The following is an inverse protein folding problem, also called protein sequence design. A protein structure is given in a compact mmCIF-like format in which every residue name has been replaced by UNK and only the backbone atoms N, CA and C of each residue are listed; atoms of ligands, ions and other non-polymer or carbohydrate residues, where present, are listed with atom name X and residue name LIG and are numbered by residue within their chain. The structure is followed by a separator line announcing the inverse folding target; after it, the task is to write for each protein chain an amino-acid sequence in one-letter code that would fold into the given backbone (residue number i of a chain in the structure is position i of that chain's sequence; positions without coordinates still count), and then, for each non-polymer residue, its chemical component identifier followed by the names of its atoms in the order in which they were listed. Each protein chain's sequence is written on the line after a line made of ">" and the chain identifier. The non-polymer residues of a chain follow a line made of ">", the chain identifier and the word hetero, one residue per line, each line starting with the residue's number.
data_IF_106252447419
#
_entry.id   IF_106252447419
#
_cell.length_a   1.000
_cell.length_b   1.000
_cell.length_c   1.000
_cell.angle_alpha   90.00
_cell.angle_beta   90.00
_cell.angle_gamma   90.00
#
_symmetry.space_group_name_H-M   'P 1'
#
loop_
_entity.id
_entity.type
_entity.pdbx_description
1 polymer ?
#
# COMPACT_ATOMS: atom_id res chain seq x y z
N UNK A 1 -26.58 -1.77 -54.69
CA UNK A 1 -28.00 -1.30 -55.94
C UNK A 1 -28.55 -2.22 -56.84
N UNK A 2 -26.83 -3.06 -57.45
CA UNK A 2 -26.90 -3.99 -58.98
C UNK A 2 -28.48 -5.23 -58.20
N UNK A 3 -28.30 -5.66 -56.62
CA UNK A 3 -29.27 -6.93 -56.54
C UNK A 3 -30.77 -6.18 -56.37
N UNK A 4 -30.94 -5.13 -55.91
CA UNK A 4 -32.09 -4.55 -55.92
C UNK A 4 -33.16 -4.52 -57.26
N UNK A 5 -32.09 -4.22 -58.38
CA UNK A 5 -32.39 -3.90 -59.71
C UNK A 5 -33.04 -5.53 -60.33
N UNK A 6 -32.62 -6.93 -60.12
CA UNK A 6 -32.88 -7.95 -60.31
C UNK A 6 -33.94 -8.45 -58.97
N UNK A 7 -35.01 -7.89 -58.13
CA UNK A 7 -36.01 -7.91 -57.62
C UNK A 7 -35.28 -8.89 -56.26
N UNK A 8 -34.59 -9.05 -55.69
CA UNK A 8 -33.88 -9.25 -54.17
C UNK A 8 -33.59 -8.29 -53.48
N UNK A 9 -34.04 -8.14 -52.36
CA UNK A 9 -33.97 -7.49 -50.99
C UNK A 9 -32.76 -8.04 -50.61
N UNK A 10 -32.17 -6.51 -50.28
CA UNK A 10 -30.99 -6.21 -49.63
C UNK A 10 -30.91 -5.87 -48.14
N UNK A 11 -32.38 -6.12 -47.37
CA UNK A 11 -32.65 -5.45 -45.99
C UNK A 11 -32.22 -6.78 -45.41
N UNK A 12 -32.76 -7.96 -45.41
CA UNK A 12 -32.17 -9.07 -44.70
C UNK A 12 -30.11 -9.12 -44.81
N UNK A 13 -29.65 -8.87 -45.53
CA UNK A 13 -28.55 -8.84 -46.21
C UNK A 13 -27.66 -8.17 -44.85
N UNK A 14 -28.28 -6.79 -45.08
CA UNK A 14 -27.51 -5.68 -44.26
C UNK A 14 -28.08 -5.96 -42.80
N UNK A 15 -29.17 -5.95 -42.65
CA UNK A 15 -29.27 -7.11 -41.00
C UNK A 15 -28.69 -7.74 -40.54
N UNK A 16 -28.20 -8.83 -40.63
CA UNK A 16 -27.47 -10.05 -40.78
C UNK A 16 -25.89 -9.10 -40.70
N UNK A 17 -25.48 -8.12 -41.35
CA UNK A 17 -24.44 -7.41 -40.96
C UNK A 17 -24.31 -7.22 -40.23
N UNK A 18 -25.37 -6.50 -39.85
CA UNK A 18 -25.34 -5.03 -38.53
C UNK A 18 -24.79 -6.37 -37.34
N UNK A 19 -25.88 -7.21 -37.24
CA UNK A 19 -26.20 -8.69 -36.16
C UNK A 19 -24.33 -9.06 -35.90
N UNK A 20 -24.25 -8.79 -36.99
CA UNK A 20 -22.73 -9.29 -36.88
C UNK A 20 -21.41 -8.91 -36.59
N UNK A 21 -21.07 -7.56 -37.12
CA UNK A 21 -20.73 -6.59 -36.31
C UNK A 21 -20.63 -5.86 -35.15
N UNK A 22 -22.34 -6.06 -34.93
CA UNK A 22 -22.47 -5.70 -33.39
C UNK A 22 -21.80 -6.88 -32.75
N UNK A 23 -21.52 -8.14 -32.83
CA UNK A 23 -21.31 -9.50 -32.38
C UNK A 23 -20.20 -9.11 -31.99
N UNK A 24 -19.40 -9.10 -33.01
CA UNK A 24 -18.18 -9.29 -33.15
C UNK A 24 -17.43 -7.81 -31.89
N UNK A 25 -18.06 -6.82 -32.46
CA UNK A 25 -17.83 -5.39 -31.61
C UNK A 25 -17.77 -5.86 -29.85
N UNK A 26 -18.77 -6.60 -29.32
CA UNK A 26 -18.96 -7.06 -28.18
C UNK A 26 -17.67 -7.84 -27.81
N UNK A 27 -17.97 -8.56 -28.51
CA UNK A 27 -16.61 -9.82 -28.39
C UNK A 27 -15.33 -9.25 -28.53
N UNK A 28 -14.94 -7.93 -29.10
CA UNK A 28 -13.43 -7.40 -28.98
C UNK A 28 -13.42 -6.61 -28.07
N UNK A 29 -14.66 -6.25 -27.56
CA UNK A 29 -14.76 -4.85 -25.76
C UNK A 29 -13.81 -4.87 -25.08
N UNK A 30 -13.65 -6.05 -24.59
CA UNK A 30 -12.37 -6.27 -23.56
C UNK A 30 -10.83 -5.74 -23.86
N UNK A 31 -10.60 -6.35 -24.89
CA UNK A 31 -9.36 -6.08 -25.82
C UNK A 31 -9.03 -4.95 -26.34
N UNK A 32 -9.68 -4.61 -27.26
CA UNK A 32 -9.74 -2.66 -27.57
C UNK A 32 -9.63 -1.76 -25.90
N UNK A 33 -10.40 -2.25 -24.56
CA UNK A 33 -10.57 -1.41 -23.65
C UNK A 33 -9.19 -1.56 -22.95
N UNK A 34 -8.66 -2.65 -22.78
CA UNK A 34 -7.17 -2.54 -22.75
C UNK A 34 -6.18 -2.18 -23.45
N UNK A 35 -5.65 -2.20 -24.96
CA UNK A 35 -4.96 -1.74 -25.62
C UNK A 35 -5.63 -0.09 -25.32
N UNK A 36 -6.22 0.51 -25.55
CA UNK A 36 -6.62 2.13 -25.34
C UNK A 36 -6.33 2.55 -24.21
N UNK A 37 -6.60 1.00 -23.02
CA UNK A 37 -6.11 2.01 -21.51
C UNK A 37 -4.78 2.12 -21.72
N UNK A 38 -4.26 0.91 -22.37
CA UNK A 38 -2.45 1.22 -22.37
C UNK A 38 -1.91 1.97 -23.33
N UNK A 39 -2.62 2.13 -24.18
CA UNK A 39 -1.96 3.79 -24.65
C UNK A 39 -1.83 4.91 -23.99
N UNK A 40 -3.28 4.86 -22.97
CA UNK A 40 -3.17 6.25 -22.65
C UNK A 40 -2.21 6.17 -21.19
N UNK A 41 -1.53 5.12 -20.45
CA UNK A 41 -0.83 4.69 -19.58
C UNK A 41 0.41 5.34 -20.51
N UNK A 42 0.99 4.88 -21.44
CA UNK A 42 2.55 5.33 -21.89
C UNK A 42 2.26 6.55 -22.37
N UNK A 43 1.33 7.22 -22.56
CA UNK A 43 1.53 8.73 -23.65
C UNK A 43 1.58 9.77 -22.28
N UNK A 44 0.08 9.46 -21.17
CA UNK A 44 0.22 10.54 -19.87
C UNK A 44 0.97 9.71 -19.08
N UNK A 45 1.71 9.00 -18.87
CA UNK A 45 2.79 8.40 -17.70
C UNK A 45 2.34 8.47 -16.37
N UNK A 46 1.14 8.26 -15.76
CA UNK A 46 1.00 8.59 -14.68
C UNK A 46 1.72 8.07 -13.42
N UNK A 47 2.66 6.80 -14.12
CA UNK A 47 3.53 6.09 -13.75
C UNK A 47 4.42 5.95 -15.03
N UNK A 48 5.54 5.07 -14.05
CA UNK A 48 6.94 4.58 -14.77
C UNK A 48 6.91 3.18 -14.46
N UNK A 49 7.99 2.67 -15.24
CA UNK A 49 9.05 1.77 -15.04
C UNK A 49 9.40 2.01 -13.86
N UNK A 50 10.13 1.28 -12.62
CA UNK A 50 10.52 1.72 -11.44
C UNK A 50 9.87 2.37 -10.15
N UNK A 51 8.65 3.02 -10.68
CA UNK A 51 8.02 3.56 -10.17
C UNK A 51 6.74 2.59 -8.93
N UNK A 52 6.63 2.42 -7.56
CA UNK A 52 5.96 2.11 -6.83
C UNK A 52 4.29 2.85 -6.90
N UNK A 53 3.38 1.73 -7.46
CA UNK A 53 2.25 1.65 -7.24
C UNK A 53 1.13 1.14 -6.39
N UNK A 54 -0.02 1.66 -6.13
CA UNK A 54 -0.90 0.72 -5.47
C UNK A 54 -2.12 1.07 -6.23
N UNK A 55 -3.20 0.29 -6.66
CA UNK A 55 -4.30 0.07 -7.46
C UNK A 55 -4.87 -0.93 -6.81
N UNK A 56 -6.38 -1.02 -7.03
CA UNK A 56 -7.06 -2.00 -6.29
C UNK A 56 -6.84 -2.66 -5.13
N UNK A 57 -5.97 -2.51 -4.27
CA UNK A 57 -5.83 -2.80 -3.22
C UNK A 57 -4.34 -3.46 -2.92
N UNK A 58 -3.49 -3.43 -4.33
CA UNK A 58 -2.45 -4.33 -4.83
C UNK A 58 -1.47 -3.10 -4.69
N UNK A 59 -0.11 -3.50 -4.30
CA UNK A 59 0.87 -2.23 -4.65
C UNK A 59 2.51 -3.37 -4.57
N UNK A 60 2.79 -2.69 -5.54
CA UNK A 60 4.54 -3.63 -5.81
C UNK A 60 4.60 -2.10 -7.21
N UNK A 61 5.74 -2.47 -7.25
CA UNK A 61 7.18 -1.74 -8.36
C UNK A 61 6.22 -2.07 -9.67
N UNK A 62 6.48 -1.43 -10.67
CA UNK A 62 6.18 -1.49 -12.15
C UNK A 62 7.10 -1.90 -12.78
N UNK A 63 7.26 -3.16 -13.15
CA UNK A 63 8.58 -4.09 -14.00
C UNK A 63 8.05 -3.95 -15.41
N UNK A 64 7.08 -3.70 -16.01
CA UNK A 64 6.73 -3.54 -17.46
C UNK A 64 5.43 -3.15 -17.82
N UNK A 65 5.27 -2.22 -18.58
CA UNK A 65 3.96 -1.63 -19.02
C UNK A 65 3.64 -2.07 -20.52
N UNK A 66 3.01 -2.95 -21.18
CA UNK A 66 2.31 -3.63 -22.30
C UNK A 66 1.11 -2.68 -22.70
N UNK A 67 0.37 -2.85 -23.57
CA UNK A 67 -0.40 -2.51 -24.35
C UNK A 67 -1.80 -2.78 -23.67
N UNK A 68 -1.73 -4.29 -22.80
CA UNK A 68 -2.89 -4.87 -22.52
C UNK A 68 -2.74 -5.11 -21.32
N UNK A 69 -1.83 -4.69 -20.37
CA UNK A 69 -1.34 -5.26 -19.03
C UNK A 69 -0.22 -4.13 -19.02
N UNK A 70 -0.40 -4.26 -17.16
CA UNK A 70 0.69 -3.88 -16.34
C UNK A 70 1.46 -4.92 -15.69
N UNK A 71 2.76 -5.18 -15.50
CA UNK A 71 3.19 -5.60 -14.70
C UNK A 71 4.03 -5.23 -13.22
N UNK A 72 3.57 -5.27 -12.10
CA UNK A 72 4.20 -5.40 -10.83
C UNK A 72 4.49 -6.07 -10.08
N UNK A 73 5.78 -6.30 -9.50
CA UNK A 73 6.07 -7.09 -8.47
C UNK A 73 6.12 -6.41 -6.91
N UNK A 74 5.71 -6.94 -6.41
CA UNK A 74 5.15 -7.34 -4.93
C UNK A 74 6.22 -7.12 -4.07
N UNK A 75 6.28 -7.17 -2.88
CA UNK A 75 7.52 -7.33 -1.74
C UNK A 75 8.07 -8.42 -1.67
N UNK A 76 7.49 -9.38 -1.80
CA UNK A 76 7.76 -10.87 -1.63
C UNK A 76 8.31 -11.46 -3.26
N UNK A 77 8.51 -10.21 -3.76
CA UNK A 77 8.47 -10.88 -5.33
C UNK A 77 7.89 -11.44 -6.23
N UNK A 78 6.86 -11.66 -6.09
CA UNK A 78 5.36 -11.97 -6.93
C UNK A 78 5.45 -11.03 -8.29
N UNK A 79 5.60 -11.45 -9.15
CA UNK A 79 4.88 -11.00 -10.39
C UNK A 79 3.31 -10.71 -10.42
N UNK A 80 2.61 -9.64 -10.33
CA UNK A 80 1.11 -9.09 -10.46
C UNK A 80 1.30 -8.61 -11.74
N UNK A 81 0.01 -9.19 -13.13
CA UNK A 81 -0.28 -9.17 -14.07
C UNK A 81 -1.31 -8.43 -13.92
N UNK A 82 -1.52 -7.00 -14.16
CA UNK A 82 -3.40 -6.18 -13.69
C UNK A 82 -3.53 -5.86 -15.17
N UNK A 83 -4.88 -6.27 -16.07
CA UNK A 83 -5.04 -5.85 -16.89
C UNK A 83 -5.30 -4.04 -17.43
N UNK A 84 -4.79 -3.09 -17.99
CA UNK A 84 -4.11 -2.32 -17.84
C UNK A 84 -6.12 -1.30 -17.99
N UNK A 85 -6.85 -1.67 -18.48
CA UNK A 85 -8.74 -1.28 -18.21
C UNK A 85 -8.88 -1.18 -16.94
N UNK A 86 -8.61 -1.96 -16.11
CA UNK A 86 -8.35 -1.87 -14.01
C UNK A 86 -7.17 -1.20 -13.69
N UNK A 87 -6.87 -0.10 -14.62
CA UNK A 87 -6.02 0.58 -13.76
C UNK A 87 -6.57 2.42 -14.69
N UNK A 88 -6.71 2.37 -15.70
CA UNK A 88 -7.18 3.06 -15.85
C UNK A 88 -8.70 3.69 -15.69
N UNK A 89 -8.98 4.73 -14.63
CA UNK A 89 -10.54 5.05 -14.36
C UNK A 89 -10.47 4.55 -12.38
N UNK A 90 -9.29 3.89 -12.41
CA UNK A 90 -9.31 3.53 -10.79
C UNK A 90 -8.43 5.22 -10.12
N UNK A 91 -8.30 4.86 -8.80
CA UNK A 91 -7.02 5.72 -7.62
C UNK A 91 -5.78 5.14 -7.65
N UNK A 92 -5.24 5.25 -8.55
CA UNK A 92 -3.87 5.06 -8.76
C UNK A 92 -2.86 5.52 -7.67
N UNK A 93 -2.53 5.28 -6.53
CA UNK A 93 -1.61 5.77 -5.61
C UNK A 93 -0.18 5.90 -6.08
N UNK A 94 0.74 6.63 -6.46
CA UNK A 94 2.06 6.70 -6.77
C UNK A 94 2.81 6.92 -5.97
N UNK A 95 3.41 6.36 -5.40
CA UNK A 95 4.51 6.79 -4.51
C UNK A 95 6.01 7.01 -4.62
N UNK A 96 6.28 6.62 -6.61
CA UNK A 96 7.54 6.51 -6.76
C UNK A 96 8.67 5.47 -6.32
N UNK A 97 9.63 6.11 -5.88
CA UNK A 97 10.77 4.79 -5.68
C UNK A 97 10.68 4.29 -4.40
N UNK A 98 10.06 5.48 -3.56
CA UNK A 98 9.98 5.34 -1.79
C UNK A 98 8.04 4.70 -2.00
N UNK A 99 8.54 4.35 -0.38
CA UNK A 99 7.29 3.23 0.42
C UNK A 99 7.22 4.24 1.60
N UNK A 100 6.02 4.17 2.37
CA UNK A 100 5.32 4.79 3.76
C UNK A 100 5.79 3.29 4.19
N UNK A 101 7.23 2.99 5.31
CA UNK A 101 7.02 2.67 6.43
C UNK A 101 6.50 3.29 7.83
N UNK A 102 5.35 2.51 7.95
CA UNK A 102 4.76 2.31 9.25
C UNK A 102 5.26 1.83 10.63
N UNK A 103 5.45 1.95 11.57
CA UNK A 103 5.86 1.70 12.61
C UNK A 103 5.26 1.88 14.20
N UNK A 104 5.64 1.12 14.89
CA UNK A 104 4.99 1.37 16.25
C UNK A 104 5.13 1.09 17.30
N UNK A 105 5.47 2.02 18.59
CA UNK A 105 6.35 1.11 19.58
C UNK A 105 5.49 1.40 21.01
N UNK A 106 5.42 0.74 21.89
CA UNK A 106 5.09 1.15 23.47
C UNK A 106 5.69 1.37 24.04
N UNK A 107 5.88 2.78 24.97
CA UNK A 107 6.53 2.63 25.81
C UNK A 107 5.84 3.09 27.59
N UNK A 108 6.69 2.79 28.40
CA UNK A 108 5.44 3.00 29.96
C UNK A 108 5.68 4.34 30.07
N UNK A 109 4.13 4.45 30.88
CA UNK A 109 4.09 5.96 31.11
C UNK A 109 5.03 6.69 32.45
N UNK A 110 5.79 6.22 32.60
CA UNK A 110 6.76 6.26 33.64
C UNK A 110 7.86 6.64 32.94
N UNK A 111 8.12 6.48 31.74
CA UNK A 111 9.61 7.24 30.30
C UNK A 111 8.80 8.41 30.15
N UNK A 112 9.56 9.05 29.68
CA UNK A 112 9.50 10.65 29.27
C UNK A 112 9.25 10.16 27.89
N UNK A 113 8.31 10.44 26.74
CA UNK A 113 7.35 10.19 25.72
C UNK A 113 8.38 11.33 25.13
N UNK A 114 8.98 12.41 25.06
CA UNK A 114 9.70 13.44 24.59
C UNK A 114 11.63 13.21 24.11
N UNK A 115 11.64 12.12 25.45
CA UNK A 115 13.21 12.08 24.96
C UNK A 115 13.08 10.93 24.49
N UNK A 116 12.06 10.10 24.25
CA UNK A 116 12.38 8.19 23.61
C UNK A 116 12.01 9.03 21.96
N UNK A 117 11.25 9.66 21.84
CA UNK A 117 10.61 10.03 20.44
C UNK A 117 12.18 11.01 19.92
N UNK A 118 13.17 11.54 20.68
CA UNK A 118 14.44 11.62 20.02
C UNK A 118 15.29 11.50 20.01
N UNK A 119 15.40 10.06 20.64
CA UNK A 119 15.91 8.93 20.65
C UNK A 119 15.47 8.06 19.63
N UNK A 120 14.68 7.93 19.33
CA UNK A 120 14.29 6.72 18.00
C UNK A 120 14.78 7.36 16.70
N UNK A 121 14.51 8.77 16.62
CA UNK A 121 15.14 10.01 15.87
C UNK A 121 16.62 10.00 15.37
N UNK A 122 16.91 9.75 16.75
CA UNK A 122 18.54 9.81 16.48
C UNK A 122 19.19 8.68 16.03
N UNK A 123 18.35 7.50 16.34
CA UNK A 123 18.82 5.88 16.21
C UNK A 123 18.36 4.98 14.64
N UNK A 124 17.46 6.50 14.27
CA UNK A 124 17.18 5.67 13.20
C UNK A 124 17.53 6.23 11.85
N UNK A 125 18.03 8.15 12.28
CA UNK A 125 18.53 8.25 11.25
C UNK A 125 20.28 8.04 11.05
N UNK A 126 21.04 7.05 11.53
CA UNK A 126 22.14 6.22 11.56
C UNK A 126 21.63 5.07 10.77
N UNK A 127 20.78 4.69 10.36
CA UNK A 127 20.66 3.43 9.39
C UNK A 127 20.66 3.73 8.17
N UNK A 128 21.27 2.31 7.42
CA UNK A 128 21.54 2.80 6.06
C UNK A 128 20.90 1.95 5.23
N UNK A 129 18.99 2.44 5.36
CA UNK A 129 18.08 2.48 5.08
C UNK A 129 17.65 3.51 3.72
N UNK A 130 18.31 4.30 3.57
CA UNK A 130 17.74 5.76 3.18
C UNK A 130 18.40 5.95 1.78
N UNK A 131 17.88 6.37 0.72
CA UNK A 131 18.78 6.46 -0.72
C UNK A 131 19.60 7.80 -0.70
N UNK A 132 18.46 8.72 0.26
CA UNK A 132 19.16 10.62 -0.58
C UNK A 132 19.14 10.93 0.82
N UNK A 133 17.67 11.15 1.25
CA UNK A 133 17.70 12.16 2.41
C UNK A 133 17.09 11.18 3.64
N UNK A 134 16.97 11.33 4.94
CA UNK A 134 16.61 10.78 5.57
C UNK A 134 15.17 11.42 5.79
N UNK A 135 14.36 10.70 5.60
CA UNK A 135 12.52 11.13 5.44
C UNK A 135 12.10 10.35 7.06
N UNK A 136 11.94 10.91 8.21
CA UNK A 136 11.09 9.96 8.95
C UNK A 136 10.49 11.45 9.78
N UNK A 137 9.05 10.36 10.45
CA UNK A 137 8.10 11.51 11.26
C UNK A 137 8.22 10.71 12.16
N UNK A 138 8.68 11.30 13.75
CA UNK A 138 8.30 10.16 15.15
C UNK A 138 7.73 10.92 15.85
N UNK A 139 6.53 10.67 16.87
CA UNK A 139 5.86 11.49 17.59
C UNK A 139 4.97 10.25 18.69
N UNK A 140 4.44 11.15 19.46
CA UNK A 140 3.16 10.13 20.29
C UNK A 140 2.00 10.01 19.51
N UNK A 141 1.32 8.93 19.15
CA UNK A 141 0.58 8.66 17.87
C UNK A 141 -0.65 8.00 19.17
N UNK A 142 -0.58 7.79 20.04
CA UNK A 142 -1.89 7.37 21.20
C UNK A 142 -1.68 7.53 22.43
N UNK A 143 -2.30 7.77 23.68
CA UNK A 143 -2.34 6.97 24.80
C UNK A 143 -3.35 6.20 25.16
N UNK A 144 -2.63 4.60 25.15
CA UNK A 144 -3.11 3.27 24.95
C UNK A 144 -3.15 2.61 27.15
N UNK A 145 -3.80 1.65 26.97
CA UNK A 145 -4.55 1.38 28.00
C UNK A 145 -3.17 0.91 29.02
N UNK A 146 -2.23 0.67 28.91
CA UNK A 146 -0.98 0.58 29.61
C UNK A 146 0.28 0.83 28.72
N UNK A 147 0.04 2.04 27.67
CA UNK A 147 1.50 2.00 26.95
C UNK A 147 1.06 3.27 26.84
N UNK A 148 2.08 4.35 26.04
CA UNK A 148 1.63 5.45 25.54
C UNK A 148 2.75 5.12 24.25
N UNK A 149 1.96 5.42 23.05
CA UNK A 149 2.67 4.55 21.55
C UNK A 149 3.07 5.78 21.07
N UNK A 150 4.34 5.18 20.61
CA UNK A 150 4.96 6.08 19.76
C UNK A 150 4.82 6.10 18.70
N UNK A 151 4.37 6.33 17.39
CA UNK A 151 4.22 6.69 15.78
C UNK A 151 5.41 6.39 14.89
N UNK A 152 6.01 6.25 14.34
CA UNK A 152 7.18 6.25 13.10
C UNK A 152 6.89 5.94 11.90
N UNK A 153 6.93 6.93 11.37
CA UNK A 153 6.97 7.15 9.97
C UNK A 153 8.19 7.14 8.87
N UNK A 154 8.28 6.18 8.21
CA UNK A 154 10.18 6.19 7.76
C UNK A 154 9.67 6.08 5.73
N UNK A 155 10.07 7.23 5.05
CA UNK A 155 10.64 6.93 3.44
C UNK A 155 11.58 6.06 3.37
N UNK A 156 10.95 4.91 2.37
CA UNK A 156 12.27 3.94 2.18
C UNK A 156 12.18 3.36 0.98
N UNK A 157 13.35 2.79 0.09
CA UNK A 157 12.87 2.36 -0.64
C UNK A 157 12.03 1.28 -1.06
N UNK A 158 11.39 1.29 -1.69
CA UNK A 158 10.47 -0.07 -1.94
C UNK A 158 10.83 -1.57 -2.01
N UNK A 159 11.88 -1.61 -2.52
CA UNK A 159 12.53 -2.99 -2.35
C UNK A 159 13.44 -3.15 -1.63
N UNK A 160 13.28 -2.23 -0.56
CA UNK A 160 13.98 -2.19 1.07
C UNK A 160 13.12 -2.56 2.38
N UNK A 161 11.67 -2.80 2.20
CA UNK A 161 10.38 -2.39 3.13
C UNK A 161 10.63 -3.72 4.06
N UNK A 162 10.94 -4.65 4.13
CA UNK A 162 11.05 -5.80 5.46
C UNK A 162 12.89 -5.44 5.72
N UNK A 163 13.63 -5.63 4.63
CA UNK A 163 14.78 -5.02 5.52
C UNK A 163 15.14 -3.57 6.56
N UNK A 164 14.82 -2.79 6.17
CA UNK A 164 14.72 -1.67 7.01
C UNK A 164 13.35 -1.83 7.81
N UNK A 165 12.51 -2.41 7.70
CA UNK A 165 11.60 -2.57 9.27
C UNK A 165 11.86 -3.39 10.30
N UNK A 166 12.64 -4.88 9.65
CA UNK A 166 13.54 -5.35 10.75
C UNK A 166 15.00 -4.89 11.49
N UNK A 167 15.44 -3.61 10.28
CA UNK A 167 16.95 -2.98 11.18
C UNK A 167 16.22 -1.95 12.03
N UNK A 168 14.77 -1.26 11.47
CA UNK A 168 14.46 -0.22 12.30
C UNK A 168 14.04 -0.62 13.95
N UNK A 169 13.15 -1.76 14.00
CA UNK A 169 12.82 -2.64 15.15
C UNK A 169 13.91 -3.09 15.82
N UNK A 170 15.06 -3.33 15.20
CA UNK A 170 16.14 -4.21 15.94
C UNK A 170 17.47 -2.71 16.20
N UNK A 171 17.56 -1.65 15.85
CA UNK A 171 17.99 -0.41 16.05
C UNK A 171 17.07 0.19 17.55
N UNK A 172 16.04 -0.04 17.20
CA UNK A 172 15.28 0.68 18.54
C UNK A 172 15.01 0.13 19.68
N UNK A 173 15.23 -1.35 19.53
CA UNK A 173 15.43 -2.31 20.79
C UNK A 173 16.32 -2.54 21.60
N UNK A 174 17.65 -2.38 20.69
CA UNK A 174 19.26 -1.91 21.45
C UNK A 174 18.95 -0.51 21.98
N UNK A 175 18.59 0.13 21.39
CA UNK A 175 18.58 1.59 21.74
C UNK A 175 17.47 1.65 23.38
N UNK A 176 16.46 1.12 23.48
CA UNK A 176 15.70 1.01 24.58
C UNK A 176 16.15 0.35 25.58
N UNK A 177 17.18 -0.99 25.35
CA UNK A 177 17.91 -1.40 26.04
C UNK A 177 18.90 -0.52 27.01
N UNK A 178 19.97 0.03 25.98
CA UNK A 178 21.04 1.33 26.71
C UNK A 178 20.52 1.75 27.48
N UNK A 179 19.36 2.43 26.82
CA UNK A 179 18.87 4.10 27.51
C UNK A 179 17.50 3.38 28.68
N UNK A 180 17.34 1.99 28.89
CA UNK A 180 16.48 1.39 30.00
C UNK A 180 15.37 2.22 29.73
N UNK A 181 14.56 2.21 28.74
CA UNK A 181 13.39 2.31 28.59
C UNK A 181 12.68 1.03 28.33
N UNK A 182 11.45 1.23 29.40
CA UNK A 182 10.63 0.22 29.57
C UNK A 182 9.50 -0.15 28.04
N UNK A 183 9.41 -0.99 28.27
CA UNK A 183 8.16 -1.55 27.32
C UNK A 183 7.25 -2.62 28.13
N UNK A 184 6.26 -1.89 28.13
CA UNK A 184 5.12 -2.07 29.20
C UNK A 184 4.75 -3.71 28.82
N UNK A 185 4.02 -4.38 29.90
CA UNK A 185 3.44 -5.58 29.84
C UNK A 185 1.88 -4.82 30.21
N UNK A 186 1.07 -5.44 29.79
CA UNK A 186 -0.04 -5.17 30.07
C UNK A 186 -0.35 -5.04 31.77
N UNK A 187 -1.19 -3.49 32.28
CA UNK A 187 -0.90 -3.32 33.17
C UNK A 187 -2.40 -3.40 33.76
N UNK A 188 -2.91 -3.55 35.02
CA UNK A 188 -4.27 -3.53 35.53
C UNK A 188 -4.25 -3.42 37.43
N UNK A 189 -4.94 -2.84 37.26
CA UNK A 189 -4.86 -2.00 39.16
C UNK A 189 -6.41 -3.18 39.69
N UNK A 190 -5.82 -3.64 40.89
CA UNK A 190 -6.64 -4.59 41.41
C UNK A 190 -6.99 -4.18 43.15
N UNK A 191 -8.13 -3.81 43.12
CA UNK A 191 -8.76 -3.37 44.78
C UNK A 191 -9.13 -4.38 44.93
N UNK A 192 -8.21 -5.28 45.80
CA UNK A 192 -8.73 -6.07 46.94
C UNK A 192 -9.52 -5.39 48.24
N UNK A 193 -11.21 -5.86 48.21
CA UNK A 193 -11.92 -5.49 49.14
C UNK A 193 -11.98 -6.82 50.20
N UNK A 194 -11.60 -6.26 51.45
CA UNK A 194 -11.76 -7.27 52.52
C UNK A 194 -13.08 -7.83 52.89
N UNK A 195 -13.73 -8.88 53.08
CA UNK A 195 -15.09 -8.84 53.27
C UNK A 195 -15.85 -8.12 54.62
N UNK A 196 -16.08 -7.44 55.00
CA UNK A 196 -16.99 -6.63 56.17
C UNK A 196 -17.22 -7.98 57.01
N UNK A 197 -16.69 -8.25 58.14
CA UNK A 197 -17.07 -9.02 58.91
C UNK A 197 -18.45 -9.03 59.30
N UNK A 198 -19.09 -9.75 59.08
CA UNK A 198 -20.50 -10.02 59.62
C UNK A 198 -20.20 -9.59 61.28
N UNK A 199 -20.60 -8.40 61.91
CA UNK A 199 -20.93 -8.44 63.56
C UNK A 199 -22.02 -9.58 63.78
N UNK A 200 -21.77 -10.63 64.39
CA UNK A 200 -22.65 -11.47 64.83
C UNK A 200 -23.50 -10.73 65.59
N UNK A 201 -24.65 -10.79 65.99
CA UNK A 201 -25.52 -9.75 66.80
C UNK A 201 -26.31 -11.17 67.90
#
# INVERSE_FOLDING_TARGET
>A
MALSKIGISVTPFIAALGAISLGAGLALQGLLANYAAGFNIIIIRPFVVGDTIEVQGVTGIVKEVQLAYTIIQDEDSAEITIPNKHIVGEVVLNSRKDTLLKLSVGISYQDNPLEVVSLIERTLAKLDVYTDEVRMQVGIDAFADSAITIGIRLWIPTTNLYAAKYSAYKAIYLAFEEEKITIPFPQQDIHLIEPKSLKQA
#
